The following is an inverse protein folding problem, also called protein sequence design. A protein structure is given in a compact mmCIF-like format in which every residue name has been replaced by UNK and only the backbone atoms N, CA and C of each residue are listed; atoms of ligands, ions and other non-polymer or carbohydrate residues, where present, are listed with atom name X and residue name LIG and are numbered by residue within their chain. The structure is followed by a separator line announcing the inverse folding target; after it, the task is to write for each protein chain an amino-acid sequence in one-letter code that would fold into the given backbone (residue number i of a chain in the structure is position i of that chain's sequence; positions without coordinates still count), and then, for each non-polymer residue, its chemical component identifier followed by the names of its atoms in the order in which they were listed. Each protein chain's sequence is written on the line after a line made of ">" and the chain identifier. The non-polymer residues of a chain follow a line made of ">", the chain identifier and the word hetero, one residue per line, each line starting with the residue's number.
data_IF_784999184916
#
_entry.id   IF_784999184916
#
_cell.length_a   1.000
_cell.length_b   1.000
_cell.length_c   1.000
_cell.angle_alpha   90.00
_cell.angle_beta   90.00
_cell.angle_gamma   90.00
#
_symmetry.space_group_name_H-M   'P 1'
#
loop_
_entity.id
_entity.type
_entity.pdbx_description
1 polymer ?
#
# COMPACT_ATOMS: atom_id res chain seq x y z
N UNK A 1 20.35 -3.46 -0.73
CA UNK A 1 18.72 -4.11 0.00
C UNK A 1 19.12 -5.59 0.32
N UNK A 2 19.67 -6.34 1.11
CA UNK A 2 19.52 -7.81 0.85
C UNK A 2 18.24 -9.38 1.26
N UNK A 3 17.75 -9.52 0.55
CA UNK A 3 16.88 -10.81 0.84
C UNK A 3 18.07 -11.98 1.61
N UNK A 4 16.91 -12.51 2.46
CA UNK A 4 17.26 -14.02 3.04
C UNK A 4 15.83 -14.67 3.22
N UNK A 5 15.92 -15.90 2.19
CA UNK A 5 15.33 -16.79 1.80
C UNK A 5 14.90 -17.88 2.38
N UNK A 6 15.23 -17.67 4.30
CA UNK A 6 15.28 -18.92 4.72
C UNK A 6 14.72 -18.11 6.39
N UNK A 7 14.66 -18.93 7.52
CA UNK A 7 13.94 -18.67 8.59
C UNK A 7 14.94 -17.53 9.16
N UNK A 8 14.31 -16.70 9.80
CA UNK A 8 15.25 -15.73 10.66
C UNK A 8 14.43 -15.31 12.46
N UNK A 9 14.90 -14.79 13.28
CA UNK A 9 14.26 -14.71 14.75
C UNK A 9 14.55 -13.31 14.95
N UNK A 10 13.58 -12.80 15.76
CA UNK A 10 13.90 -11.11 15.84
C UNK A 10 14.16 -11.30 17.25
N UNK A 11 15.71 -11.32 17.74
CA UNK A 11 15.79 -11.23 19.41
C UNK A 11 16.36 -9.63 19.58
N UNK A 12 15.94 -9.48 20.51
CA UNK A 12 16.31 -8.40 21.54
C UNK A 12 16.17 -7.37 20.29
N UNK A 13 15.65 -7.13 19.37
CA UNK A 13 15.08 -5.92 17.92
C UNK A 13 16.41 -6.43 16.86
N UNK A 14 17.10 -7.49 16.83
CA UNK A 14 17.90 -7.95 16.10
C UNK A 14 17.98 -9.38 15.40
N UNK A 15 17.72 -9.56 13.95
CA UNK A 15 17.12 -10.84 13.49
C UNK A 15 18.68 -11.83 13.54
N UNK A 16 18.33 -12.79 13.87
CA UNK A 16 19.28 -14.06 14.13
C UNK A 16 18.59 -15.04 13.52
N UNK A 17 19.98 -16.19 13.44
CA UNK A 17 19.62 -17.39 12.42
C UNK A 17 18.79 -18.64 13.29
N UNK A 18 18.95 -18.22 14.76
CA UNK A 18 18.38 -19.08 15.74
C UNK A 18 18.36 -18.20 17.09
N UNK A 19 17.13 -18.90 17.81
CA UNK A 19 16.40 -18.68 19.32
C UNK A 19 16.10 -20.23 20.19
N UNK A 20 16.02 -19.86 21.48
CA UNK A 20 15.70 -20.77 22.25
C UNK A 20 14.07 -21.24 21.80
N UNK A 21 13.49 -21.42 20.77
CA UNK A 21 12.17 -21.28 20.60
C UNK A 21 11.87 -21.88 19.07
N UNK A 22 10.73 -23.08 18.87
CA UNK A 22 10.81 -23.29 17.54
C UNK A 22 10.04 -21.96 16.49
N UNK A 23 10.26 -22.41 15.31
CA UNK A 23 9.65 -21.70 14.38
C UNK A 23 7.93 -21.35 14.53
N UNK A 24 7.68 -22.37 14.98
CA UNK A 24 5.91 -22.08 15.11
C UNK A 24 5.73 -21.09 16.70
N UNK A 25 6.59 -21.51 17.73
CA UNK A 25 6.20 -20.53 18.70
C UNK A 25 6.74 -18.87 18.35
N UNK A 26 7.93 -18.86 17.45
CA UNK A 26 8.33 -18.08 16.86
C UNK A 26 7.30 -17.17 16.40
N UNK A 27 6.37 -17.71 15.30
CA UNK A 27 5.54 -17.17 14.65
C UNK A 27 4.02 -16.49 15.40
N UNK A 28 4.17 -17.21 16.21
CA UNK A 28 2.96 -16.79 17.03
C UNK A 28 2.93 -15.22 17.99
N UNK A 29 4.58 -14.95 17.65
CA UNK A 29 5.41 -13.65 18.53
C UNK A 29 5.30 -12.13 17.09
N UNK A 30 4.72 -12.98 15.96
CA UNK A 30 4.87 -11.51 15.01
C UNK A 30 3.43 -10.19 15.08
N UNK A 31 3.52 -9.91 14.93
CA UNK A 31 2.06 -8.48 14.58
C UNK A 31 1.18 -9.60 13.79
N UNK A 32 1.88 -9.46 12.76
CA UNK A 32 0.88 -10.30 11.67
C UNK A 32 -0.25 -11.22 12.34
N UNK A 33 0.53 -12.49 13.06
CA UNK A 33 0.00 -13.57 13.20
C UNK A 33 -0.88 -13.13 14.44
N UNK A 34 -0.76 -12.84 15.13
CA UNK A 34 -1.12 -12.16 16.59
C UNK A 34 -2.64 -11.43 15.84
N UNK A 35 -3.12 -10.11 14.77
CA UNK A 35 -3.98 -9.96 14.11
C UNK A 35 -4.64 -10.67 13.95
N UNK A 36 -4.43 -11.34 12.82
CA UNK A 36 -4.76 -12.76 12.12
C UNK A 36 -5.36 -13.15 12.99
N UNK A 37 -4.85 -13.72 13.79
CA UNK A 37 -6.21 -14.78 15.23
C UNK A 37 -6.68 -14.15 16.37
N UNK A 38 -6.69 -12.49 16.24
CA UNK A 38 -7.91 -11.97 16.63
C UNK A 38 -9.27 -11.42 16.01
N UNK A 39 -9.25 -11.66 14.82
CA UNK A 39 -10.37 -11.23 13.68
C UNK A 39 -10.59 -13.16 13.50
N UNK A 40 -9.89 -13.96 13.81
CA UNK A 40 -10.16 -15.58 13.09
C UNK A 40 -10.71 -15.83 13.78
N UNK A 41 -12.13 -16.75 12.80
CA UNK A 41 -13.22 -17.16 13.76
C UNK A 41 -13.76 -18.56 13.70
N UNK A 42 -12.46 -19.44 12.60
CA UNK A 42 -12.17 -20.59 12.81
C UNK A 42 -12.27 -21.89 13.91
N UNK A 43 -11.71 -20.62 14.77
CA UNK A 43 -11.37 -22.25 15.81
C UNK A 43 -9.20 -22.81 14.87
N UNK A 44 -9.08 -23.02 14.09
CA UNK A 44 -8.24 -23.35 13.35
C UNK A 44 -7.33 -22.53 13.47
N UNK A 45 -5.90 -22.31 13.31
CA UNK A 45 -4.84 -21.17 13.91
C UNK A 45 -4.25 -21.25 12.57
N UNK A 46 -4.48 -22.15 11.38
CA UNK A 46 -3.35 -22.70 10.07
C UNK A 46 -4.28 -22.28 9.10
N UNK A 47 -6.03 -22.17 9.44
CA UNK A 47 -7.06 -22.28 8.52
C UNK A 47 -7.69 -20.99 8.62
N UNK A 48 -7.66 -19.69 8.17
CA UNK A 48 -8.76 -18.35 9.17
C UNK A 48 -9.70 -18.40 8.43
N UNK A 49 -10.57 -17.80 8.66
CA UNK A 49 -11.84 -17.55 8.46
C UNK A 49 -12.22 -15.72 9.17
N UNK A 50 -11.69 -14.94 8.40
CA UNK A 50 -11.35 -13.69 8.66
C UNK A 50 -12.83 -12.59 8.94
N UNK A 51 -13.06 -11.97 9.83
CA UNK A 51 -13.91 -11.20 9.86
C UNK A 51 -13.36 -9.25 10.09
N UNK A 52 -13.18 -9.11 9.05
CA UNK A 52 -13.01 -7.62 8.73
C UNK A 52 -13.69 -6.27 10.11
N UNK A 53 -13.27 -5.82 10.41
CA UNK A 53 -13.56 -4.22 11.47
C UNK A 53 -14.12 -3.41 10.44
N UNK A 54 -13.93 -3.21 9.31
CA UNK A 54 -14.59 -2.19 8.06
C UNK A 54 -14.07 -2.37 7.13
N UNK A 55 -14.74 -2.29 5.89
CA UNK A 55 -15.09 -2.08 4.47
C UNK A 55 -14.92 -0.76 3.76
N UNK A 56 -13.94 -0.52 2.26
CA UNK A 56 -13.86 0.97 1.99
C UNK A 56 -14.27 0.55 0.53
N UNK A 57 -14.76 0.88 -0.36
CA UNK A 57 -14.78 1.25 -2.01
C UNK A 57 -14.92 2.08 -2.44
N UNK A 58 -14.26 1.97 -4.37
CA UNK A 58 -14.55 3.68 -5.17
C UNK A 58 -15.70 3.01 -5.82
N UNK A 59 -15.95 4.68 -6.32
CA UNK A 59 -16.78 4.61 -7.29
C UNK A 59 -16.61 3.30 -8.48
N UNK A 60 -15.74 2.90 -9.17
CA UNK A 60 -15.96 1.98 -10.08
C UNK A 60 -16.24 0.51 -9.48
N UNK A 61 -16.11 0.06 -8.10
CA UNK A 61 -16.60 -1.03 -7.76
C UNK A 61 -17.77 -1.00 -6.83
N UNK A 62 -18.43 -0.52 -5.71
CA UNK A 62 -18.95 -0.49 -4.56
C UNK A 62 -20.90 -0.39 -5.78
N UNK A 63 -20.77 -0.33 -6.82
CA UNK A 63 -22.29 -0.31 -7.12
C UNK A 63 -22.45 -1.97 -7.19
N UNK A 64 -21.08 -2.64 -8.09
CA UNK A 64 -21.22 -4.41 -8.71
C UNK A 64 -21.56 -5.25 -7.05
N UNK A 65 -20.86 -4.47 -5.87
CA UNK A 65 -21.02 -4.92 -4.79
C UNK A 65 -21.70 -5.11 -4.19
N UNK A 66 -22.39 -3.78 -3.68
CA UNK A 66 -23.58 -3.78 -3.35
C UNK A 66 -25.19 -4.09 -3.76
N UNK A 67 -24.81 -4.33 -5.03
CA UNK A 67 -26.19 -5.18 -6.02
C UNK A 67 -26.17 -6.21 -5.93
N UNK A 68 -24.61 -7.39 -5.90
CA UNK A 68 -25.00 -8.55 -5.66
C UNK A 68 -25.15 -8.90 -4.14
N UNK A 69 -24.39 -7.85 -3.16
CA UNK A 69 -24.89 -8.56 -1.77
C UNK A 69 -26.74 -8.25 -1.92
N UNK A 70 -27.73 -7.26 -2.29
CA UNK A 70 -28.64 -6.94 -2.34
C UNK A 70 -29.34 -8.52 -3.31
N UNK A 71 -28.61 -8.60 -4.45
CA UNK A 71 -29.44 -9.85 -4.67
C UNK A 71 -29.34 -10.76 -4.05
N UNK A 72 -28.34 -10.96 -3.08
CA UNK A 72 -28.30 -12.27 -2.09
C UNK A 72 -28.91 -11.98 -0.68
N UNK A 73 -30.00 -11.28 -0.81
CA UNK A 73 -30.66 -10.75 0.79
C UNK A 73 -30.29 -9.87 1.87
N UNK A 74 -29.26 -9.08 1.23
CA UNK A 74 -28.42 -7.80 1.75
C UNK A 74 -29.73 -6.95 2.87
N UNK A 75 -30.04 -6.61 3.78
CA UNK A 75 -30.92 -5.66 4.54
C UNK A 75 -30.03 -4.52 4.91
N UNK A 76 -28.87 -4.54 5.38
CA UNK A 76 -28.19 -3.25 6.02
C UNK A 76 -26.29 -3.78 5.74
N UNK A 77 -25.80 -2.89 6.10
CA UNK A 77 -24.29 -3.13 6.24
C UNK A 77 -24.28 -3.60 7.53
N UNK A 78 -23.13 -4.74 7.52
CA UNK A 78 -23.43 -5.71 9.05
C UNK A 78 -22.07 -4.51 9.66
N UNK A 79 -21.22 -4.12 9.36
CA UNK A 79 -20.03 -3.46 9.51
C UNK A 79 -20.22 -2.37 8.76
N UNK A 80 -18.98 -1.06 9.11
CA UNK A 80 -18.41 0.04 9.44
C UNK A 80 -18.40 -0.12 7.70
N UNK A 81 -19.17 0.89 6.24
CA UNK A 81 -18.83 0.67 4.99
C UNK A 81 -18.66 2.23 4.41
N UNK A 82 -17.42 2.62 3.79
CA UNK A 82 -16.89 3.74 2.80
C UNK A 82 -17.27 3.50 1.71
N UNK A 83 -18.05 4.52 0.76
CA UNK A 83 -18.23 4.79 -0.27
C UNK A 83 -17.59 5.51 -1.13
N UNK A 84 -16.49 5.90 -1.45
CA UNK A 84 -16.01 6.94 -1.89
C UNK A 84 -15.66 7.15 -3.30
N UNK A 85 -15.66 8.34 -3.73
CA UNK A 85 -15.68 8.94 -5.20
C UNK A 85 -14.87 9.42 -5.48
N UNK A 86 -13.66 8.89 -5.47
CA UNK A 86 -12.55 9.11 -6.26
C UNK A 86 -12.02 8.66 -7.65
N UNK A 87 -12.10 7.83 -8.06
CA UNK A 87 -11.92 7.51 -9.38
C UNK A 87 -12.57 7.68 -10.65
N UNK A 88 -13.71 8.50 -10.27
CA UNK A 88 -14.39 8.64 -11.58
C UNK A 88 -15.23 10.05 -10.87
N UNK A 89 -14.11 10.93 -10.38
CA UNK A 89 -14.88 11.85 -10.09
C UNK A 89 -15.23 13.50 -10.69
N UNK A 90 -15.78 13.26 -11.62
CA UNK A 90 -16.69 13.76 -12.35
C UNK A 90 -15.97 14.87 -13.05
N UNK A 91 -15.39 15.23 -12.26
CA UNK A 91 -14.22 17.27 -12.57
C UNK A 91 -13.72 16.94 -14.13
N UNK A 92 -13.35 15.43 -15.01
CA UNK A 92 -12.95 15.82 -16.12
C UNK A 92 -14.08 15.14 -17.11
N UNK A 93 -14.53 14.05 -16.97
CA UNK A 93 -15.28 12.96 -17.73
C UNK A 93 -16.68 13.60 -17.88
N UNK A 94 -17.40 14.26 -17.22
CA UNK A 94 -18.63 14.83 -17.50
C UNK A 94 -20.10 13.39 -17.61
N UNK A 95 -19.51 12.72 -17.93
CA UNK A 95 -20.78 11.24 -17.92
C UNK A 95 -21.82 11.20 -17.10
N UNK A 96 -22.72 10.92 -17.58
CA UNK A 96 -23.77 10.36 -16.77
C UNK A 96 -23.67 9.14 -16.10
N UNK A 97 -23.33 8.21 -16.82
CA UNK A 97 -22.53 7.15 -16.25
C UNK A 97 -22.14 6.89 -14.56
N UNK A 98 -21.21 8.38 -14.86
CA UNK A 98 -20.43 8.32 -12.91
C UNK A 98 -21.26 8.65 -12.21
N UNK A 99 -22.14 9.88 -12.45
CA UNK A 99 -23.09 10.53 -12.08
C UNK A 99 -24.23 9.69 -11.14
N UNK A 100 -24.68 8.77 -12.27
CA UNK A 100 -25.52 7.27 -11.67
C UNK A 100 -24.75 7.01 -10.44
N UNK A 101 -23.31 6.54 -10.81
CA UNK A 101 -22.72 5.71 -9.65
C UNK A 101 -22.75 6.17 -8.69
N UNK A 102 -22.56 7.80 -8.33
CA UNK A 102 -22.38 8.55 -7.06
C UNK A 102 -23.84 8.41 -6.71
N UNK A 103 -24.78 8.93 -7.47
CA UNK A 103 -26.04 9.12 -7.10
C UNK A 103 -26.55 7.66 -6.20
N UNK A 104 -26.17 6.47 -6.71
CA UNK A 104 -26.67 5.46 -6.35
C UNK A 104 -25.24 4.93 -5.09
N UNK A 105 -24.61 5.44 -4.53
CA UNK A 105 -23.97 4.98 -3.45
C UNK A 105 -24.38 6.11 -2.45
N UNK A 106 -24.82 7.50 -2.86
CA UNK A 106 -24.98 7.98 -1.95
C UNK A 106 -26.67 7.36 -1.52
N UNK A 107 -27.66 6.95 -2.19
CA UNK A 107 -28.87 5.99 -2.41
C UNK A 107 -28.51 5.25 -1.42
N UNK A 108 -28.07 3.94 -1.46
CA UNK A 108 -26.97 2.83 -1.12
C UNK A 108 -26.75 3.42 0.33
N UNK A 109 -25.86 4.25 0.58
CA UNK A 109 -25.21 4.79 2.01
C UNK A 109 -26.31 4.85 3.00
N UNK A 110 -27.29 5.82 2.59
CA UNK A 110 -28.65 6.25 3.82
C UNK A 110 -29.64 4.95 3.56
N UNK A 111 -29.66 4.32 2.63
CA UNK A 111 -30.57 3.06 2.79
C UNK A 111 -30.10 1.97 3.16
N UNK A 112 -28.63 1.48 3.66
CA UNK A 112 -28.35 0.30 4.32
C UNK A 112 -27.29 0.82 5.33
N UNK A 113 -26.75 2.07 5.93
CA UNK A 113 -26.32 2.92 7.12
C UNK A 113 -25.04 2.61 6.76
N UNK A 114 -24.08 3.38 5.47
CA UNK A 114 -22.95 3.24 4.95
C UNK A 114 -22.92 4.84 5.17
N UNK A 115 -21.35 5.11 4.92
CA UNK A 115 -20.80 6.28 4.83
C UNK A 115 -20.42 6.65 3.43
N UNK A 116 -21.06 7.71 3.23
CA UNK A 116 -20.66 8.48 1.63
C UNK A 116 -20.05 9.41 1.83
N UNK A 117 -18.73 9.58 0.90
CA UNK A 117 -17.34 10.29 0.72
C UNK A 117 -17.81 10.88 -0.58
N UNK A 118 -17.88 12.19 -0.56
CA UNK A 118 -18.61 12.80 -2.01
C UNK A 118 -17.02 13.04 -2.53
N UNK A 119 -17.39 13.39 -4.31
CA UNK A 119 -16.35 13.39 -5.20
C UNK A 119 -15.70 14.76 -4.42
N UNK A 120 -14.46 14.39 -5.00
CA UNK A 120 -13.17 15.89 -4.78
C UNK A 120 -13.14 16.36 -2.97
N UNK A 121 -13.46 15.10 -1.71
CA UNK A 121 -13.42 15.47 -0.87
C UNK A 121 -12.14 14.59 0.01
N UNK A 122 -11.57 14.03 -0.89
CA UNK A 122 -10.93 12.87 -0.61
C UNK A 122 -10.38 11.62 -1.50
N UNK A 123 -9.13 10.89 -1.42
CA UNK A 123 -8.72 9.81 -2.14
C UNK A 123 -9.49 8.37 -0.88
N UNK A 124 -9.26 7.25 -1.21
CA UNK A 124 -10.09 6.31 -0.90
C UNK A 124 -9.02 5.84 0.64
N UNK A 125 -7.85 5.98 0.09
CA UNK A 125 -6.85 5.18 0.93
C UNK A 125 -6.10 6.55 2.01
N UNK A 126 -6.61 8.12 1.75
CA UNK A 126 -6.51 8.93 2.53
C UNK A 126 -7.08 9.08 3.58
N UNK A 127 -8.49 9.05 2.91
CA UNK A 127 -9.67 9.32 3.76
C UNK A 127 -10.14 7.52 4.51
N UNK A 128 -9.17 6.58 4.18
CA UNK A 128 -9.19 5.22 5.54
C UNK A 128 -8.23 5.38 6.13
N UNK A 129 -7.04 5.88 5.87
CA UNK A 129 -6.19 6.40 7.05
C UNK A 129 -6.45 7.73 7.97
N UNK A 130 -7.08 8.57 7.69
CA UNK A 130 -7.68 9.57 8.67
C UNK A 130 -8.81 9.39 9.24
N UNK A 131 -9.92 8.62 8.68
CA UNK A 131 -11.18 8.24 9.37
C UNK A 131 -11.54 6.55 10.05
N UNK A 132 -10.90 5.81 9.20
CA UNK A 132 -10.87 4.75 9.63
C UNK A 132 -9.82 3.69 9.73
N UNK A 133 -8.45 3.73 9.75
CA UNK A 133 -7.24 3.12 10.30
C UNK A 133 -7.26 2.93 11.72
N UNK A 134 -7.07 1.99 13.03
CA UNK A 134 -6.49 1.33 14.00
C UNK A 134 -5.30 0.82 14.17
N UNK A 135 -5.11 0.66 14.95
CA UNK A 135 -3.72 -0.16 15.50
C UNK A 135 -4.06 -1.36 15.70
N UNK A 136 -4.15 -2.46 15.35
CA UNK A 136 -4.36 -3.98 15.59
C UNK A 136 -5.51 -4.39 14.99
N UNK A 137 -6.67 -3.34 13.92
CA UNK A 137 -7.90 -3.73 13.28
C UNK A 137 -7.47 -4.24 11.74
N UNK A 138 -8.30 -4.69 11.11
CA UNK A 138 -8.24 -5.42 9.82
C UNK A 138 -9.26 -4.62 9.28
N UNK A 139 -8.84 -4.64 7.86
CA UNK A 139 -9.47 -3.26 6.64
C UNK A 139 -9.75 -4.20 5.08
N UNK A 140 -10.90 -4.51 4.95
CA UNK A 140 -11.34 -4.79 3.59
C UNK A 140 -11.37 -3.33 2.99
N UNK A 141 -10.61 -3.90 1.70
CA UNK A 141 -11.10 -2.51 0.63
C UNK A 141 -10.71 -3.20 -0.60
N UNK A 142 -12.00 -2.63 -1.77
CA UNK A 142 -12.23 -3.39 -3.15
C UNK A 142 -10.87 -2.79 -4.26
N UNK A 143 -10.10 -1.93 -3.88
CA UNK A 143 -9.09 -1.27 -4.18
C UNK A 143 -7.01 -2.24 -4.32
N UNK A 144 -6.59 -2.64 -4.88
CA UNK A 144 -5.48 -3.48 -4.99
C UNK A 144 -4.08 -2.55 -3.95
N UNK A 145 -4.57 -1.40 -3.80
CA UNK A 145 -3.76 -0.27 -2.76
C UNK A 145 -4.36 0.12 -1.73
N UNK A 146 -5.00 -1.04 -0.93
CA UNK A 146 -5.60 -1.13 0.48
C UNK A 146 -4.62 -1.17 0.95
N UNK A 147 -3.68 -0.74 1.97
CA UNK A 147 -2.53 -0.37 2.74
C UNK A 147 -2.27 0.24 3.54
N UNK A 148 -2.83 0.03 4.87
CA UNK A 148 -2.68 0.88 6.19
C UNK A 148 -1.40 0.54 7.06
N UNK A 149 -1.02 -0.38 7.20
CA UNK A 149 -0.13 -1.19 7.61
C UNK A 149 1.30 -0.01 8.41
N UNK A 150 1.43 0.84 8.14
CA UNK A 150 2.23 2.12 8.58
C UNK A 150 1.48 2.60 9.80
N UNK A 151 -0.21 2.64 9.55
CA UNK A 151 -0.68 2.99 10.93
C UNK A 151 -1.00 2.23 12.04
N UNK A 152 -0.50 0.58 12.07
CA UNK A 152 -0.79 -0.45 12.35
C UNK A 152 -2.10 -1.11 12.01
N UNK A 153 -2.62 -0.97 11.04
CA UNK A 153 -3.86 -1.91 10.69
C UNK A 153 -3.38 -2.63 9.51
N UNK A 154 -3.67 -4.11 9.65
CA UNK A 154 -3.34 -4.73 8.66
C UNK A 154 -4.67 -4.57 7.73
N UNK A 155 -4.81 -4.34 6.38
CA UNK A 155 -5.51 -3.99 5.19
C UNK A 155 -4.68 -4.30 3.69
N UNK A 156 -6.42 -5.62 3.53
CA UNK A 156 -6.32 -6.61 1.93
C UNK A 156 -7.10 -5.65 0.97
N UNK A 157 -6.48 -6.01 0.43
CA UNK A 157 -7.30 -5.40 -1.17
C UNK A 157 -7.78 -6.33 -2.10
N UNK A 158 -9.07 -6.58 -2.10
CA UNK A 158 -9.72 -7.91 -2.66
C UNK A 158 -11.03 -7.51 -3.55
N UNK A 159 -10.76 -8.53 -4.44
CA UNK A 159 -12.11 -8.56 -6.06
C UNK A 159 -13.88 -8.37 -5.33
N UNK A 160 -14.52 -7.87 -6.19
CA UNK A 160 -16.21 -7.47 -5.28
C UNK A 160 -16.70 -8.68 -4.83
N UNK A 161 -16.47 -9.61 -5.47
CA UNK A 161 -16.98 -10.97 -4.60
C UNK A 161 -16.90 -11.14 -3.05
N UNK A 162 -15.46 -10.78 -2.69
CA UNK A 162 -15.00 -11.67 -1.27
C UNK A 162 -15.76 -10.07 -0.58
N UNK A 163 -15.72 -8.57 -1.14
CA UNK A 163 -16.55 -8.03 -0.42
C UNK A 163 -18.14 -7.99 -0.08
N UNK A 164 -18.76 -8.42 -1.04
CA UNK A 164 -20.26 -9.33 -0.79
C UNK A 164 -20.48 -9.93 0.05
N UNK A 165 -19.22 -10.58 0.54
CA UNK A 165 -19.15 -12.00 1.17
C UNK A 165 -19.74 -11.39 2.16
N UNK A 166 -18.83 -10.46 2.81
CA UNK A 166 -18.41 -9.62 4.39
C UNK A 166 -19.76 -9.35 4.22
N UNK A 167 -20.37 -8.57 3.40
CA UNK A 167 -21.83 -7.79 3.50
C UNK A 167 -22.97 -8.82 3.64
N UNK A 168 -22.82 -9.65 3.46
CA UNK A 168 -23.66 -11.25 3.84
C UNK A 168 -23.60 -11.72 5.30
N UNK A 169 -22.53 -11.34 5.81
CA UNK A 169 -21.75 -11.70 7.21
C UNK A 169 -21.33 -12.96 6.78
N UNK A 170 -20.67 -13.54 5.75
CA UNK A 170 -19.31 -14.49 5.65
C UNK A 170 -18.03 -14.08 6.20
N UNK A 171 -17.05 -15.14 6.04
CA UNK A 171 -15.74 -14.97 6.61
C UNK A 171 -15.07 -14.47 4.70
N UNK A 172 -13.87 -13.87 4.92
CA UNK A 172 -12.82 -14.22 4.14
C UNK A 172 -11.72 -15.22 4.90
N UNK A 173 -11.97 -16.44 3.43
CA UNK A 173 -11.47 -17.72 4.26
C UNK A 173 -9.87 -17.75 3.18
N UNK A 174 -8.96 -18.06 4.12
CA UNK A 174 -7.55 -18.25 3.89
C UNK A 174 -6.71 -19.32 4.76
N UNK A 175 -5.77 -19.78 4.12
CA UNK A 175 -4.27 -20.15 5.08
C UNK A 175 -3.67 -19.09 5.92
N UNK A 176 -3.28 -19.58 6.63
CA UNK A 176 -2.26 -18.65 7.36
C UNK A 176 -1.18 -18.25 6.41
N UNK A 177 -0.63 -17.02 6.27
CA UNK A 177 0.25 -16.55 5.37
C UNK A 177 1.30 -16.92 6.38
N UNK A 178 2.29 -16.84 5.41
CA UNK A 178 3.70 -16.72 5.85
C UNK A 178 4.30 -14.77 6.07
N UNK A 179 5.23 -15.24 6.95
CA UNK A 179 5.29 -13.53 7.06
C UNK A 179 6.85 -13.16 6.89
N UNK A 180 6.86 -12.00 6.19
CA UNK A 180 8.13 -11.68 6.04
C UNK A 180 8.86 -10.27 6.38
N UNK A 181 9.64 -10.59 7.23
CA UNK A 181 10.35 -9.34 7.92
C UNK A 181 11.16 -8.59 6.85
N UNK A 182 10.46 -7.50 6.92
CA UNK A 182 11.42 -5.95 6.60
C UNK A 182 12.16 -5.54 7.53
N UNK A 183 13.49 -5.76 7.68
CA UNK A 183 14.16 -5.46 8.84
C UNK A 183 15.08 -3.46 8.47
N UNK A 184 14.10 -2.80 9.13
CA UNK A 184 14.56 -1.27 8.68
C UNK A 184 15.61 -1.12 9.23
N UNK A 185 16.57 -0.34 8.46
CA UNK A 185 18.39 0.68 9.38
C UNK A 185 18.08 1.52 8.50
N UNK A 186 19.15 2.44 8.56
CA UNK A 186 19.51 3.44 8.51
C UNK A 186 18.63 5.09 8.47
N UNK A 187 19.32 5.78 7.83
CA UNK A 187 18.34 7.39 7.68
C UNK A 187 18.27 7.25 5.81
N UNK A 188 17.09 7.74 5.24
CA UNK A 188 17.41 8.11 4.15
C UNK A 188 18.15 9.66 3.77
N UNK A 189 18.94 9.62 2.58
CA UNK A 189 19.40 10.62 2.66
C UNK A 189 18.50 11.77 1.58
N UNK A 190 19.38 13.06 1.56
CA UNK A 190 18.65 14.17 1.14
C UNK A 190 18.19 13.97 -0.55
N UNK A 191 17.03 13.95 -0.64
CA UNK A 191 16.76 13.32 -2.27
C UNK A 191 16.05 12.10 -2.50
N UNK A 192 16.55 11.38 -1.25
CA UNK A 192 15.88 10.21 -1.61
C UNK A 192 14.07 10.38 -0.24
N UNK A 193 13.10 9.55 -0.98
CA UNK A 193 11.57 9.71 -0.71
C UNK A 193 11.22 8.44 -0.59
N UNK A 194 10.08 8.52 0.12
CA UNK A 194 9.36 7.55 0.18
C UNK A 194 8.80 6.24 -1.36
N UNK A 195 8.83 6.88 -2.54
CA UNK A 195 8.76 6.23 -3.34
C UNK A 195 10.14 5.79 -3.99
N UNK A 196 11.47 6.42 -3.42
CA UNK A 196 12.74 5.26 -3.99
C UNK A 196 12.76 4.07 -3.05
N UNK A 197 12.65 4.04 -1.72
CA UNK A 197 12.55 2.89 -1.28
C UNK A 197 11.33 2.04 -0.94
N UNK A 198 10.15 2.24 -2.23
CA UNK A 198 8.87 1.55 -2.19
C UNK A 198 9.24 0.87 -3.74
N UNK A 199 10.29 1.73 -4.71
CA UNK A 199 10.35 1.33 -5.62
C UNK A 199 11.48 0.31 -6.03
N UNK A 200 12.65 0.46 -5.06
CA UNK A 200 13.53 -0.61 -5.11
C UNK A 200 13.09 -1.70 -3.85
N UNK A 201 11.98 -1.92 -3.36
CA UNK A 201 11.53 -3.12 -2.88
C UNK A 201 10.70 -3.77 -3.80
N UNK A 202 10.12 -3.24 -4.82
CA UNK A 202 9.46 -3.28 -6.12
C UNK A 202 10.38 -4.45 -6.59
N UNK A 203 11.53 -3.45 -6.99
CA UNK A 203 12.87 -4.02 -7.97
C UNK A 203 13.25 -5.12 -7.62
N UNK A 204 13.20 -5.23 -6.27
CA UNK A 204 13.82 -6.38 -5.36
C UNK A 204 13.39 -7.38 -5.71
N UNK A 205 11.94 -7.71 -5.24
CA UNK A 205 11.28 -8.73 -4.55
C UNK A 205 10.12 -9.13 -6.04
N UNK A 206 9.86 -8.53 -6.89
CA UNK A 206 8.93 -9.14 -7.68
C UNK A 206 9.47 -10.30 -8.81
N UNK A 207 10.36 -9.95 -9.30
CA UNK A 207 10.93 -11.13 -10.21
C UNK A 207 10.88 -12.25 -9.83
N UNK A 208 11.09 -12.40 -8.50
CA UNK A 208 11.46 -14.27 -7.60
C UNK A 208 10.29 -14.16 -7.38
N UNK A 209 9.33 -13.54 -7.04
CA UNK A 209 8.04 -13.87 -6.48
C UNK A 209 8.41 -13.68 -4.95
N UNK A 210 9.35 -13.42 -4.54
CA UNK A 210 9.56 -13.08 -3.20
C UNK A 210 8.77 -13.28 -2.09
N UNK A 211 7.41 -12.07 -2.20
CA UNK A 211 7.20 -11.49 -1.14
C UNK A 211 5.38 -12.23 -1.15
N UNK A 212 5.08 -13.03 -2.85
CA UNK A 212 3.83 -12.91 -3.27
C UNK A 212 2.74 -13.73 -2.46
N UNK A 213 1.76 -13.25 -1.77
CA UNK A 213 0.73 -14.04 -1.05
C UNK A 213 1.32 -13.83 0.18
N UNK A 214 2.56 -13.02 1.00
CA UNK A 214 3.13 -12.39 2.11
C UNK A 214 2.71 -11.84 3.07
N UNK A 215 2.58 -11.61 4.22
CA UNK A 215 2.42 -10.44 4.70
C UNK A 215 3.93 -10.26 5.12
N UNK A 216 4.13 -8.69 4.22
CA UNK A 216 5.36 -8.14 5.05
C UNK A 216 5.40 -7.43 6.68
N UNK A 217 6.32 -7.96 7.03
CA UNK A 217 5.90 -7.14 8.68
C UNK A 217 7.31 -6.30 9.00
N UNK A 218 6.97 -4.81 9.13
CA UNK A 218 8.53 -3.89 8.93
C UNK A 218 8.42 -3.55 10.56
N UNK A 219 9.76 -3.79 10.83
CA UNK A 219 10.46 -3.65 12.00
C UNK A 219 11.99 -3.30 12.23
N UNK A 220 12.44 -2.59 13.50
CA UNK A 220 14.15 -2.06 13.28
C UNK A 220 13.81 -0.72 13.44
N UNK A 221 15.43 -0.61 13.69
CA UNK A 221 15.62 0.95 14.42
C UNK A 221 15.31 2.17 12.78
N UNK A 222 15.56 1.66 12.00
CA UNK A 222 14.95 2.84 10.94
C UNK A 222 13.48 3.14 10.62
N UNK A 223 12.75 2.61 11.37
CA UNK A 223 11.56 3.23 11.80
C UNK A 223 10.77 4.34 12.34
N UNK A 224 11.75 4.30 13.41
CA UNK A 224 11.71 5.44 14.70
C UNK A 224 12.12 6.69 13.75
N UNK A 225 12.60 6.72 12.77
CA UNK A 225 13.41 7.82 12.67
C UNK A 225 12.54 8.09 10.78
N UNK A 226 11.72 7.82 10.41
CA UNK A 226 10.90 8.32 9.41
C UNK A 226 9.07 8.79 10.36
N UNK A 227 9.00 10.20 9.30
CA UNK A 227 7.84 10.64 9.22
C UNK A 227 6.60 9.47 8.94
N UNK A 228 5.64 9.60 9.34
CA UNK A 228 4.60 8.65 9.35
C UNK A 228 4.25 8.61 7.36
N UNK A 229 4.20 9.97 7.09
CA UNK A 229 3.54 10.22 5.12
C UNK A 229 5.04 9.10 4.55
N UNK A 230 5.99 8.96 5.23
CA UNK A 230 7.01 8.41 4.47
C UNK A 230 6.89 6.99 4.67
N UNK A 231 6.58 6.48 5.97
CA UNK A 231 5.67 4.92 6.15
C UNK A 231 4.82 4.67 5.21
N UNK A 232 3.63 5.71 4.78
CA UNK A 232 2.78 5.59 3.69
C UNK A 232 2.80 5.52 2.66
N UNK A 233 3.55 6.17 2.61
CA UNK A 233 4.13 6.24 1.06
C UNK A 233 5.03 5.14 0.48
N UNK A 234 5.45 4.52 1.34
CA UNK A 234 6.18 2.93 1.26
C UNK A 234 5.26 1.81 1.46
N UNK A 235 4.28 2.06 2.38
CA UNK A 235 3.21 0.93 2.66
C UNK A 235 1.87 0.74 1.46
N UNK A 236 1.78 1.84 1.00
CA UNK A 236 0.97 1.68 -0.01
C UNK A 236 1.18 1.18 -1.61
N UNK A 237 2.55 1.33 -1.37
CA UNK A 237 3.24 0.61 -2.51
C UNK A 237 3.94 -1.09 -2.48
N UNK A 238 3.71 -1.43 -1.31
CA UNK A 238 3.36 -3.03 -1.08
C UNK A 238 3.16 -3.67 -1.95
N UNK A 239 1.62 -3.47 -2.62
CA UNK A 239 1.06 -4.05 -3.41
C UNK A 239 1.70 -4.43 -4.71
N UNK A 240 2.56 -3.23 -5.67
CA UNK A 240 2.75 -3.41 -6.44
C UNK A 240 4.25 -4.54 -6.36
N UNK A 241 4.55 -5.68 -5.21
CA UNK A 241 5.20 -6.58 -4.95
C UNK A 241 4.33 -8.00 -4.77
N UNK A 242 3.35 -7.74 -5.10
CA UNK A 242 2.03 -8.74 -4.79
C UNK A 242 2.13 -9.26 -3.81
N UNK A 243 2.55 -8.80 -2.83
CA UNK A 243 1.86 -9.04 -1.42
C UNK A 243 0.73 -8.93 -0.44
N UNK A 244 0.52 -9.91 0.12
CA UNK A 244 -1.01 -10.23 0.36
C UNK A 244 -1.56 -9.05 1.69
N UNK A 245 -0.71 -8.19 2.44
CA UNK A 245 -0.43 -7.46 3.28
C UNK A 245 0.43 -6.68 4.21
N UNK A 246 0.42 -5.93 4.48
CA UNK A 246 1.48 -5.44 5.06
C UNK A 246 1.32 -4.80 6.90
N UNK A 247 2.57 -4.43 7.84
CA UNK A 247 2.21 -4.28 8.92
C UNK A 247 3.29 -3.67 9.14
N UNK A 248 3.54 -2.38 10.27
CA UNK A 248 4.66 -2.00 10.93
C UNK A 248 4.45 -1.88 12.33
N UNK A 249 5.38 -1.78 13.02
CA UNK A 249 5.87 -1.02 14.34
C UNK A 249 5.09 0.31 14.40
N UNK A 250 4.19 0.56 15.45
CA UNK A 250 3.90 1.85 15.91
C UNK A 250 4.66 2.63 17.23
N UNK A 251 4.54 3.65 16.81
CA UNK A 251 5.35 4.69 17.79
C UNK A 251 4.46 6.29 17.67
N UNK A 252 5.55 6.69 18.32
CA UNK A 252 5.15 7.51 18.66
C UNK A 252 4.37 9.13 17.71
N UNK A 253 5.19 9.16 16.44
CA UNK A 253 4.75 9.07 15.04
C UNK A 253 3.32 8.43 14.55
N UNK A 254 3.30 7.21 14.68
CA UNK A 254 2.24 6.99 14.61
C UNK A 254 0.92 7.72 15.45
N UNK A 255 1.22 7.67 16.74
CA UNK A 255 0.28 8.44 17.91
C UNK A 255 -0.37 9.64 17.80
N UNK A 256 0.78 10.51 17.07
CA UNK A 256 0.83 11.57 16.78
C UNK A 256 -0.25 11.59 15.38
N UNK A 257 0.19 11.18 14.60
CA UNK A 257 -1.06 11.13 13.38
C UNK A 257 -2.44 10.87 14.02
N UNK A 258 -2.87 9.82 14.94
CA UNK A 258 -3.83 9.88 14.98
C UNK A 258 -4.37 10.87 16.01
N UNK A 259 -3.73 12.02 16.87
CA UNK A 259 -4.07 12.97 17.54
C UNK A 259 -4.20 13.89 17.13
N UNK A 260 -3.34 14.54 16.09
CA UNK A 260 -3.83 15.37 14.59
C UNK A 260 -5.23 14.95 14.25
N UNK A 261 -5.49 13.79 13.74
CA UNK A 261 -6.91 13.27 13.24
C UNK A 261 -8.08 13.68 14.23
N UNK A 262 -7.90 13.96 15.51
CA UNK A 262 -8.96 13.56 16.71
C UNK A 262 -9.45 12.46 17.13
N UNK A 263 -8.39 11.38 16.86
CA UNK A 263 -8.78 9.80 16.94
C UNK A 263 -7.53 9.13 17.69
N UNK A 264 -7.22 10.11 19.31
CA UNK A 264 -6.18 9.34 19.70
C UNK A 264 -6.51 8.26 20.43
N UNK A 265 -7.70 7.33 20.35
CA UNK A 265 -7.89 5.97 20.87
C UNK A 265 -7.89 5.27 20.11
N UNK A 266 -7.34 5.35 18.20
CA UNK A 266 -7.04 4.68 17.26
C UNK A 266 -5.67 4.24 17.50
N UNK A 267 -5.04 4.54 18.36
CA UNK A 267 -3.52 4.41 18.36
C UNK A 267 -3.12 3.28 19.63
N UNK A 268 -2.61 2.25 19.39
CA UNK A 268 -2.22 1.16 20.44
C UNK A 268 -0.90 1.02 20.06
N UNK A 269 0.01 0.71 20.79
CA UNK A 269 1.35 0.18 20.61
C UNK A 269 1.55 -0.82 19.98
N UNK A 270 2.03 -1.51 18.80
CA UNK A 270 2.52 -2.44 17.95
C UNK A 270 3.59 -2.94 17.84
N UNK A 271 4.42 -4.01 18.31
CA UNK A 271 5.77 -4.41 17.93
C UNK A 271 5.87 -5.76 17.92
N UNK A 272 6.60 -6.41 17.44
CA UNK A 272 7.08 -7.94 17.25
C UNK A 272 7.34 -8.75 18.94
N UNK A 273 7.31 -9.29 19.19
CA UNK A 273 7.47 -9.38 20.99
C UNK A 273 8.96 -10.54 20.49
N UNK A 274 9.87 -10.52 21.49
CA UNK A 274 10.71 -10.81 21.30
C UNK A 274 11.03 -12.67 21.00
N UNK A 275 12.21 -12.89 20.00
CA UNK A 275 11.67 -14.10 19.37
C UNK A 275 10.77 -14.30 18.59
N UNK A 276 10.26 -13.23 17.80
CA UNK A 276 9.45 -13.04 16.84
C UNK A 276 9.80 -14.19 15.37
N UNK A 277 9.59 -15.10 14.81
CA UNK A 277 9.89 -15.62 13.66
C UNK A 277 9.51 -15.28 12.34
N UNK A 278 10.16 -15.41 11.30
CA UNK A 278 9.85 -15.05 9.70
C UNK A 278 9.95 -15.83 8.78
N UNK A 279 9.44 -16.15 7.90
CA UNK A 279 9.88 -17.50 7.30
C UNK A 279 11.34 -17.00 5.76
N UNK A 280 11.00 -15.21 6.02
CA UNK A 280 12.19 -14.77 5.49
C UNK A 280 12.60 -13.56 5.57
N UNK A 281 13.45 -12.58 4.73
CA UNK A 281 14.01 -11.52 5.40
C UNK A 281 14.58 -10.55 4.44
N UNK A 282 14.08 -8.85 4.59
CA UNK A 282 14.30 -7.85 3.81
C UNK A 282 14.92 -7.08 4.53
N UNK A 283 16.46 -7.33 4.38
CA UNK A 283 17.06 -6.25 5.09
C UNK A 283 17.29 -4.48 3.80
N UNK A 284 16.31 -3.69 4.40
CA UNK A 284 16.20 -2.22 4.09
C UNK A 284 16.54 -1.79 4.68
N UNK A 285 18.18 -0.73 4.47
CA UNK A 285 19.31 0.25 4.93
C UNK A 285 19.09 1.27 3.90
N UNK A 286 18.06 2.24 4.39
CA UNK A 286 17.45 3.57 3.96
C UNK A 286 18.79 4.34 3.87
N UNK A 287 20.02 4.04 4.48
CA UNK A 287 21.32 5.03 3.85
C UNK A 287 22.08 5.00 2.41
N UNK A 288 21.53 3.55 2.22
CA UNK A 288 22.34 2.64 0.84
C UNK A 288 21.13 3.27 0.00
N UNK A 289 20.24 4.20 -0.38
CA UNK A 289 19.26 3.88 -1.18
C UNK A 289 19.66 5.50 -1.92
N UNK A 290 19.50 5.20 -3.05
CA UNK A 290 19.53 6.61 -4.30
C UNK A 290 18.05 7.02 -5.20
N UNK A 291 18.30 8.06 -5.11
CA UNK A 291 16.89 8.75 -6.14
C UNK A 291 16.50 7.32 -7.30
N UNK A 292 15.24 6.87 -7.08
CA UNK A 292 14.95 5.69 -8.18
C UNK A 292 13.90 6.41 -9.54
N UNK A 293 14.18 5.47 -10.53
CA UNK A 293 13.07 5.82 -11.80
C UNK A 293 12.49 4.71 -11.84
N UNK A 294 11.26 4.69 -11.94
CA UNK A 294 10.63 3.52 -12.83
C UNK A 294 10.03 3.69 -14.36
N UNK A 295 10.40 2.98 -14.99
CA UNK A 295 9.86 2.81 -16.35
C UNK A 295 9.05 2.39 -17.08
N UNK A 296 7.97 2.65 -17.65
CA UNK A 296 7.20 1.41 -18.03
C UNK A 296 7.64 -0.02 -18.02
N UNK A 297 6.83 -0.98 -17.81
CA UNK A 297 5.32 -0.82 -17.48
C UNK A 297 4.63 -1.30 -16.44
N UNK A 298 5.69 -1.78 -15.84
CA UNK A 298 5.88 -2.14 -14.23
C UNK A 298 6.74 -1.77 -13.21
N UNK A 299 6.14 -0.85 -12.23
CA UNK A 299 7.16 -0.51 -10.91
C UNK A 299 8.38 -1.22 -11.33
N UNK A 300 8.26 -2.87 -11.31
CA UNK A 300 9.76 -3.36 -10.99
C UNK A 300 11.02 -2.99 -11.93
N UNK A 301 10.53 -2.69 -13.41
CA UNK A 301 11.34 -1.98 -14.38
C UNK A 301 12.25 -0.72 -13.85
N UNK A 302 12.97 -0.86 -12.71
CA UNK A 302 13.32 0.39 -12.46
C UNK A 302 14.82 0.65 -11.82
N UNK A 303 15.27 2.16 -12.10
CA UNK A 303 16.49 1.82 -12.04
C UNK A 303 16.90 3.51 -11.07
N UNK A 304 18.14 3.15 -10.74
CA UNK A 304 18.57 4.68 -9.75
C UNK A 304 18.83 5.70 -10.93
N UNK A 305 18.61 7.05 -10.90
CA UNK A 305 18.56 8.21 -11.64
C UNK A 305 19.60 8.39 -12.70
N UNK A 306 21.00 8.00 -11.61
CA UNK A 306 22.15 7.62 -12.32
C UNK A 306 22.33 6.56 -13.08
N UNK A 307 22.08 5.40 -12.90
CA UNK A 307 22.22 4.76 -14.04
C UNK A 307 20.79 4.37 -15.09
N UNK A 308 20.47 5.08 -15.18
CA UNK A 308 19.37 5.11 -15.92
C UNK A 308 19.85 6.30 -16.94
N UNK A 309 19.97 7.24 -16.31
CA UNK A 309 20.84 8.32 -17.17
C UNK A 309 22.25 8.06 -17.86
N UNK A 310 22.95 7.00 -17.71
CA UNK A 310 24.30 6.70 -17.82
C UNK A 310 23.65 5.31 -19.38
N UNK A 311 22.40 5.40 -19.14
CA UNK A 311 21.91 3.88 -20.17
C UNK A 311 20.67 4.08 -20.82
N UNK A 312 20.58 5.35 -20.70
CA UNK A 312 19.06 5.86 -21.02
C UNK A 312 18.84 5.45 -22.50
N UNK A 313 19.68 5.72 -23.32
CA UNK A 313 19.24 4.90 -25.00
C UNK A 313 18.98 3.58 -25.04
N UNK A 314 19.50 2.72 -24.19
CA UNK A 314 19.53 1.80 -24.40
C UNK A 314 18.21 0.89 -23.93
N UNK A 315 17.83 1.97 -22.73
CA UNK A 315 16.98 1.19 -21.38
C UNK A 315 15.40 2.05 -22.24
N UNK A 316 15.54 3.33 -23.29
CA UNK A 316 13.75 3.80 -23.10
C UNK A 316 14.08 2.75 -24.68
N UNK A 317 15.22 2.10 -25.69
CA UNK A 317 14.88 1.25 -26.49
C UNK A 317 14.01 0.01 -26.39
N UNK A 318 14.58 -0.51 -25.16
CA UNK A 318 13.69 -1.76 -24.75
C UNK A 318 12.07 -1.50 -24.24
N UNK A 319 12.05 -0.02 -23.78
CA UNK A 319 10.27 -0.01 -23.53
C UNK A 319 9.76 0.14 -25.13
N UNK A 320 10.35 1.22 -26.13
CA UNK A 320 9.51 1.32 -27.03
C UNK A 320 9.36 0.02 -27.98
N UNK A 321 10.51 -1.12 -27.58
CA UNK A 321 10.16 -2.41 -27.96
C UNK A 321 9.06 -3.30 -27.45
N UNK A 322 9.03 -2.90 -25.96
CA UNK A 322 8.07 -3.36 -25.95
C UNK A 322 6.72 -2.94 -25.93
N UNK A 323 6.56 -1.62 -26.04
CA UNK A 323 5.73 -1.24 -25.97
C UNK A 323 5.10 -1.65 -27.53
N UNK A 324 5.70 -1.96 -28.57
CA UNK A 324 5.33 -2.06 -29.77
C UNK A 324 5.08 -3.62 -30.09
N UNK A 325 5.41 -4.56 -29.34
CA UNK A 325 4.94 -6.07 -29.09
C UNK A 325 3.88 -6.25 -28.37
N UNK A 326 3.63 -5.24 -27.27
CA UNK A 326 2.32 -5.44 -26.61
C UNK A 326 1.28 -4.62 -27.61
N UNK A 327 1.23 -3.53 -28.33
CA UNK A 327 0.86 -2.77 -28.83
C UNK A 327 0.87 -2.43 -30.35
N UNK A 328 0.95 -2.94 -31.55
CA UNK A 328 1.92 -3.05 -32.25
C UNK A 328 1.63 -1.50 -33.28
N UNK A 329 0.38 -0.74 -33.13
CA UNK A 329 -0.37 0.23 -33.69
C UNK A 329 0.01 1.41 -32.31
N UNK A 330 0.76 1.49 -31.58
CA UNK A 330 0.71 2.24 -30.86
C UNK A 330 2.10 3.07 -31.03
N UNK A 331 1.87 4.82 -31.27
CA UNK A 331 3.12 5.46 -31.91
C UNK A 331 3.59 5.62 -30.35
N UNK A 332 4.69 4.99 -29.73
CA UNK A 332 5.38 5.48 -28.60
C UNK A 332 7.12 5.75 -29.49
N UNK A 333 7.57 6.87 -28.78
CA UNK A 333 8.68 7.32 -29.01
C UNK A 333 9.51 8.17 -28.38
N UNK A 334 10.08 7.09 -27.21
CA UNK A 334 10.84 7.61 -25.92
C UNK A 334 12.09 8.32 -26.28
N UNK A 335 12.85 7.78 -27.72
CA UNK A 335 14.20 8.17 -27.89
C UNK A 335 14.26 9.34 -28.34
N UNK A 336 13.10 9.98 -28.94
CA UNK A 336 13.23 11.52 -29.20
C UNK A 336 13.22 12.54 -27.69
N UNK A 337 12.91 11.63 -27.00
CA UNK A 337 12.86 12.51 -25.68
C UNK A 337 14.62 12.35 -25.08
N UNK A 338 15.90 11.78 -25.92
CA UNK A 338 17.39 11.95 -25.60
C UNK A 338 18.12 13.56 -26.32
N UNK A 339 18.39 14.51 -25.04
CA UNK A 339 18.91 15.36 -25.60
C UNK A 339 20.38 15.83 -24.82
N UNK A 340 21.01 16.81 -25.17
CA UNK A 340 22.49 16.75 -24.56
C UNK A 340 22.75 16.64 -23.32
N UNK A 341 22.98 15.22 -22.54
CA UNK A 341 23.52 15.49 -21.06
C UNK A 341 21.83 14.86 -20.37
N UNK A 342 20.79 14.65 -20.83
CA UNK A 342 19.71 14.21 -20.26
C UNK A 342 18.63 13.65 -21.00
N UNK A 343 17.55 13.59 -20.25
CA UNK A 343 16.05 13.10 -20.73
C UNK A 343 14.89 14.10 -20.06
N UNK A 344 14.27 14.60 -21.54
CA UNK A 344 12.68 15.55 -21.21
C UNK A 344 11.71 14.67 -20.68
N UNK A 345 11.33 15.26 -20.03
CA UNK A 345 9.70 14.92 -19.66
C UNK A 345 9.00 16.28 -20.37
N UNK A 346 7.83 16.00 -20.53
CA UNK A 346 7.14 17.13 -21.13
C UNK A 346 6.07 17.26 -19.90
N UNK A 347 5.78 16.66 -19.02
CA UNK A 347 4.70 16.95 -17.86
C UNK A 347 5.42 16.34 -16.54
N UNK A 348 5.47 16.39 -15.45
CA UNK A 348 5.45 16.04 -14.04
C UNK A 348 3.84 16.16 -13.17
N UNK A 349 4.13 15.07 -12.38
CA UNK A 349 2.73 15.45 -11.92
C UNK A 349 3.00 15.02 -11.07
N UNK A 350 2.70 15.71 -9.53
CA UNK A 350 2.62 15.12 -8.13
C UNK A 350 1.25 14.78 -7.44
N UNK A 351 0.77 13.39 -7.50
CA UNK A 351 -0.55 13.27 -6.85
C UNK A 351 -0.61 12.17 -6.55
N UNK A 352 -1.83 11.12 -6.23
CA UNK A 352 -2.34 10.48 -5.47
C UNK A 352 -2.14 10.10 -4.43
N UNK A 353 -2.86 8.50 -3.78
CA UNK A 353 -2.56 7.68 -2.79
C UNK A 353 -1.12 8.05 -1.84
N UNK A 354 -0.18 7.84 -3.21
CA UNK A 354 1.13 7.34 -2.81
C UNK A 354 2.22 8.58 -3.03
N UNK A 355 2.15 9.16 -3.92
CA UNK A 355 2.60 10.61 -4.25
C UNK A 355 2.11 11.78 -3.66
N UNK A 356 0.94 12.35 -3.45
CA UNK A 356 0.12 13.52 -3.31
C UNK A 356 0.20 13.50 -1.74
N UNK A 357 0.31 12.77 -0.54
CA UNK A 357 0.72 13.16 1.32
C UNK A 357 1.17 14.30 0.98
N UNK A 358 1.02 14.76 2.13
CA UNK A 358 1.05 16.48 2.57
C UNK A 358 2.88 16.63 2.80
N UNK A 359 3.49 15.46 2.73
CA UNK A 359 4.92 15.82 3.36
C UNK A 359 5.69 16.04 1.53
N UNK A 360 5.18 14.89 0.96
CA UNK A 360 5.48 15.05 -0.72
C UNK A 360 5.36 16.03 -1.46
N UNK A 361 4.24 16.34 -1.13
CA UNK A 361 3.65 17.97 -1.53
C UNK A 361 4.48 19.38 -1.11
N UNK A 362 4.79 19.44 0.26
CA UNK A 362 5.33 20.09 0.80
C UNK A 362 6.80 20.38 1.01
N UNK A 363 7.14 19.09 0.36
CA UNK A 363 8.47 19.30 -0.22
C UNK A 363 8.95 19.50 -1.98
N UNK A 364 8.33 19.24 -2.55
CA UNK A 364 8.36 19.33 -4.06
C UNK A 364 7.80 21.06 -3.71
N UNK A 365 6.72 21.61 -3.25
CA UNK A 365 6.76 22.93 -3.12
C UNK A 365 7.99 23.71 -2.41
N UNK A 366 8.59 23.23 -1.68
CA UNK A 366 10.14 23.80 -1.49
C UNK A 366 10.94 23.55 -2.29
N UNK A 367 11.32 22.57 -2.95
CA UNK A 367 12.18 22.16 -4.40
C UNK A 367 11.66 23.28 -5.73
N UNK A 368 10.45 23.64 -5.27
CA UNK A 368 9.73 24.37 -6.52
C UNK A 368 9.89 26.03 -6.39
N UNK A 369 10.19 26.35 -5.09
CA UNK A 369 9.67 27.94 -4.62
C UNK A 369 11.16 28.62 -5.79
N UNK A 370 10.71 29.50 -5.96
CA UNK A 370 11.82 30.41 -6.98
C UNK A 370 11.97 30.38 -8.52
N UNK A 371 11.11 28.81 -9.04
CA UNK A 371 10.97 28.67 -10.52
C UNK A 371 10.21 28.41 -11.02
N UNK A 372 10.10 28.88 -12.04
CA UNK A 372 9.24 28.69 -12.96
C UNK A 372 9.28 27.38 -13.88
N UNK A 373 8.21 26.62 -13.64
CA UNK A 373 7.69 25.64 -14.56
C UNK A 373 8.05 25.83 -16.10
N UNK A 374 8.46 26.59 -16.72
CA UNK A 374 8.39 26.83 -17.70
C UNK A 374 7.20 26.38 -18.88
N UNK A 375 6.32 26.82 -18.47
CA UNK A 375 5.34 26.71 -19.73
C UNK A 375 5.40 27.89 -21.02
N UNK A 376 5.88 27.21 -21.78
CA UNK A 376 6.14 27.92 -22.99
C UNK A 376 4.34 27.89 -23.60
#
# INVERSE_FOLDING_TARGET
>A
MKLTDHGVFLCGGVPQPTAPLTPDEGRRRTMAYRILQAHNQSGDERQLRIRFDAMLSHDITYVGIIQQARASGMKEFPLPYALTNCHNSLCAVGGTINEDDHVFGLSAAKKYGGIYVPANQSVIHSYAREQMAACGSMILGSDSHTRYGALGTMAVGEGGPELAKQLLRHTWDAPLPEVVLVYVTGTPRRGVGPHDAAIALVKATFASSFVKNRVLEFAGPGIAKLPIDFRNGIDVMTTETTCLSSIWETDEETKRFFEVHGRPEAYKKLSPEDGAYYDRMIELDLSQLEPMIALPFHPSNAYTIRDFLANAQELLAGVEAEAKRRWPKANVHLLDKLHDGGVWADQGIIAGCAGGLFDSIYEAASILKGHTGGCG
#
